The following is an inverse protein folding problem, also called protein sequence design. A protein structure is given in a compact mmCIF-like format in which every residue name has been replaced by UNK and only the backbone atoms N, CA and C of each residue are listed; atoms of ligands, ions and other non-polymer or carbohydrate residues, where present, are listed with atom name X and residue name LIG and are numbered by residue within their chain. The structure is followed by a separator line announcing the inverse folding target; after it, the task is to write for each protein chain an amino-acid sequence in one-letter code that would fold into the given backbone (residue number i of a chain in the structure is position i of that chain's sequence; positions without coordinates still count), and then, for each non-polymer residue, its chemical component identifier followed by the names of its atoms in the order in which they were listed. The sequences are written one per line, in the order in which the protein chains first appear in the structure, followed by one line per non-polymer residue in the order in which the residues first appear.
data_IF_300530636617
#
_entry.id   IF_300530636617
#
_cell.length_a   1.000
_cell.length_b   1.000
_cell.length_c   1.000
_cell.angle_alpha   90.00
_cell.angle_beta   90.00
_cell.angle_gamma   90.00
#
_symmetry.space_group_name_H-M   'P 1'
#
loop_
_entity.id
_entity.type
_entity.pdbx_description
1 polymer ?
2 polymer ?
3 water ?
#
# COMPACT_ATOMS: atom_id res chain seq x y z
N UNK A 3 -13.06 -7.61 -2.98
CA UNK A 3 -13.04 -7.52 -4.47
C UNK A 3 -11.71 -7.00 -5.02
N UNK A 4 -10.62 -7.60 -4.55
CA UNK A 4 -9.25 -7.26 -4.97
C UNK A 4 -8.33 -8.05 -4.06
N UNK A 5 -7.68 -9.09 -4.60
CA UNK A 5 -6.76 -9.90 -3.81
C UNK A 5 -5.32 -9.71 -4.24
N UNK A 6 -4.49 -9.30 -3.29
CA UNK A 6 -3.07 -9.05 -3.54
C UNK A 6 -2.22 -10.01 -2.74
N UNK A 7 -1.36 -10.74 -3.44
CA UNK A 7 -0.48 -11.73 -2.83
C UNK A 7 0.93 -11.16 -2.63
N UNK A 8 1.37 -11.09 -1.38
CA UNK A 8 2.68 -10.51 -1.10
C UNK A 8 3.67 -11.45 -0.42
N UNK A 9 4.96 -11.19 -0.66
CA UNK A 9 6.03 -11.95 -0.04
C UNK A 9 7.37 -11.27 -0.25
N UNK A 10 8.30 -11.53 0.65
CA UNK A 10 9.63 -10.97 0.56
C UNK A 10 10.58 -12.13 0.37
N UNK A 11 11.40 -12.06 -0.66
CA UNK A 11 12.30 -13.16 -0.94
C UNK A 11 13.73 -12.71 -1.12
N UNK A 12 14.64 -13.64 -0.86
CA UNK A 12 16.06 -13.39 -0.98
C UNK A 12 16.60 -14.10 -2.23
N UNK A 13 17.36 -13.38 -3.04
CA UNK A 13 17.96 -13.98 -4.22
C UNK A 13 19.45 -13.89 -4.04
N UNK A 14 20.14 -14.98 -4.35
CA UNK A 14 21.59 -15.03 -4.27
C UNK A 14 22.08 -15.69 -5.54
N UNK A 15 22.78 -14.92 -6.36
CA UNK A 15 23.29 -15.44 -7.62
C UNK A 15 24.81 -15.50 -7.62
N UNK A 16 25.36 -16.15 -8.64
CA UNK A 16 26.80 -16.26 -8.78
C UNK A 16 27.26 -15.12 -9.69
N UNK A 17 28.48 -14.65 -9.45
CA UNK A 17 29.08 -13.56 -10.21
C UNK A 17 28.80 -13.61 -11.71
N UNK A 18 29.07 -14.76 -12.30
CA UNK A 18 28.89 -14.95 -13.73
C UNK A 18 27.48 -14.72 -14.23
N UNK A 19 26.51 -15.34 -13.56
CA UNK A 19 25.12 -15.25 -13.98
C UNK A 19 24.35 -14.02 -13.50
N UNK A 20 23.06 -13.99 -13.85
CA UNK A 20 22.18 -12.92 -13.45
C UNK A 20 21.08 -13.54 -12.62
N UNK A 21 20.18 -12.71 -12.08
CA UNK A 21 19.09 -13.22 -11.27
C UNK A 21 18.05 -13.95 -12.13
N UNK A 22 18.01 -13.60 -13.41
CA UNK A 22 17.08 -14.24 -14.32
C UNK A 22 15.68 -13.67 -14.43
N UNK A 23 15.57 -12.38 -14.72
CA UNK A 23 14.26 -11.77 -14.89
C UNK A 23 14.38 -10.46 -15.64
N UNK A 24 13.29 -10.07 -16.29
CA UNK A 24 13.27 -8.83 -17.04
C UNK A 24 12.34 -7.88 -16.30
N UNK A 25 12.90 -6.74 -15.91
CA UNK A 25 12.18 -5.74 -15.18
C UNK A 25 11.69 -4.62 -16.08
N UNK A 26 10.37 -4.43 -16.13
CA UNK A 26 9.79 -3.35 -16.92
C UNK A 26 9.03 -2.39 -16.01
N UNK A 27 9.10 -1.10 -16.31
CA UNK A 27 8.39 -0.15 -15.47
C UNK A 27 8.24 1.23 -16.06
N UNK A 28 8.87 2.21 -15.41
CA UNK A 28 8.83 3.60 -15.83
C UNK A 28 9.87 4.42 -15.06
N UNK A 34 5.54 9.04 -17.36
CA UNK A 34 4.79 9.93 -16.49
C UNK A 34 5.71 10.50 -15.40
N UNK A 35 5.12 10.80 -14.24
CA UNK A 35 5.86 11.34 -13.11
C UNK A 35 5.18 10.98 -11.79
N UNK A 36 4.04 11.62 -11.54
CA UNK A 36 3.26 11.40 -10.33
C UNK A 36 2.46 10.11 -10.38
N UNK A 37 2.99 9.07 -9.73
CA UNK A 37 2.31 7.79 -9.69
C UNK A 37 1.48 7.67 -8.43
N UNK A 38 0.25 7.18 -8.58
CA UNK A 38 -0.64 6.96 -7.45
C UNK A 38 -1.00 5.48 -7.44
N UNK A 39 -0.36 4.69 -6.56
CA UNK A 39 -0.61 3.25 -6.46
C UNK A 39 -2.08 2.90 -6.40
N UNK A 40 -2.43 1.81 -7.07
CA UNK A 40 -3.79 1.31 -7.10
C UNK A 40 -3.67 -0.20 -6.88
N UNK A 41 -4.73 -0.84 -6.39
CA UNK A 41 -4.63 -2.29 -6.17
C UNK A 41 -4.21 -3.03 -7.43
N UNK A 42 -4.85 -2.71 -8.56
CA UNK A 42 -4.54 -3.38 -9.81
C UNK A 42 -3.18 -2.94 -10.35
N UNK A 43 -2.76 -1.75 -9.98
CA UNK A 43 -1.49 -1.18 -10.43
C UNK A 43 -0.74 -0.69 -9.19
N UNK A 44 -0.26 -1.61 -8.34
CA UNK A 44 0.47 -1.25 -7.12
C UNK A 44 1.82 -0.53 -7.20
N UNK A 45 2.64 -0.82 -8.20
CA UNK A 45 3.94 -0.14 -8.28
C UNK A 45 4.36 0.14 -9.71
N UNK A 46 5.46 0.86 -9.88
CA UNK A 46 5.96 1.20 -11.21
C UNK A 46 6.67 0.06 -11.93
N UNK A 47 7.59 -0.60 -11.22
CA UNK A 47 8.35 -1.70 -11.80
C UNK A 47 7.72 -3.05 -11.48
N UNK A 48 7.69 -3.93 -12.47
CA UNK A 48 7.14 -5.26 -12.30
C UNK A 48 7.95 -6.23 -13.14
N UNK A 49 7.72 -7.52 -12.92
CA UNK A 49 8.45 -8.53 -13.66
C UNK A 49 7.71 -8.90 -14.92
N UNK A 50 8.26 -8.48 -16.05
CA UNK A 50 7.68 -8.78 -17.36
C UNK A 50 7.91 -10.25 -17.69
N UNK A 51 9.08 -10.75 -17.30
CA UNK A 51 9.44 -12.13 -17.55
C UNK A 51 10.47 -12.65 -16.56
N UNK A 52 10.34 -13.94 -16.24
CA UNK A 52 11.21 -14.65 -15.32
C UNK A 52 11.65 -15.98 -15.96
N UNK A 53 12.96 -16.14 -16.17
CA UNK A 53 13.53 -17.36 -16.75
C UNK A 53 13.23 -18.55 -15.84
N UNK A 54 12.52 -19.54 -16.36
CA UNK A 54 12.18 -20.72 -15.57
C UNK A 54 13.44 -21.43 -15.07
N UNK A 55 13.43 -21.84 -13.81
CA UNK A 55 14.58 -22.52 -13.24
C UNK A 55 15.76 -21.60 -12.93
N UNK A 56 15.59 -20.30 -13.18
CA UNK A 56 16.67 -19.36 -12.89
C UNK A 56 16.71 -19.02 -11.40
N UNK A 57 17.66 -18.17 -11.02
CA UNK A 57 17.79 -17.77 -9.62
C UNK A 57 16.46 -17.19 -9.14
N UNK A 58 15.99 -16.18 -9.86
CA UNK A 58 14.74 -15.53 -9.51
C UNK A 58 13.61 -16.54 -9.48
N UNK A 59 13.55 -17.38 -10.51
CA UNK A 59 12.50 -18.37 -10.60
C UNK A 59 12.52 -19.35 -9.43
N UNK A 60 13.69 -19.89 -9.12
CA UNK A 60 13.78 -20.82 -8.01
C UNK A 60 13.41 -20.17 -6.67
N UNK A 61 13.70 -18.88 -6.52
CA UNK A 61 13.37 -18.19 -5.28
C UNK A 61 11.87 -17.98 -5.12
N UNK A 62 11.12 -18.13 -6.21
CA UNK A 62 9.68 -17.97 -6.14
C UNK A 62 9.10 -16.76 -6.87
N UNK A 63 9.93 -16.07 -7.65
CA UNK A 63 9.46 -14.90 -8.38
C UNK A 63 8.79 -15.33 -9.68
N UNK A 64 7.74 -14.60 -10.06
CA UNK A 64 6.99 -14.91 -11.28
C UNK A 64 6.52 -13.66 -12.05
N UNK A 65 6.19 -13.87 -13.32
CA UNK A 65 5.70 -12.81 -14.21
C UNK A 65 4.57 -12.08 -13.51
N UNK A 66 4.51 -10.77 -13.68
CA UNK A 66 3.45 -9.99 -13.07
C UNK A 66 3.74 -9.49 -11.67
N UNK A 67 4.85 -9.93 -11.08
CA UNK A 67 5.23 -9.50 -9.75
C UNK A 67 5.62 -8.04 -9.75
N UNK A 68 4.96 -7.25 -8.91
CA UNK A 68 5.27 -5.84 -8.80
C UNK A 68 6.28 -5.71 -7.68
N UNK A 69 7.27 -4.86 -7.87
CA UNK A 69 8.29 -4.66 -6.84
C UNK A 69 7.87 -3.57 -5.86
N UNK A 70 7.80 -3.95 -4.59
CA UNK A 70 7.40 -3.04 -3.53
C UNK A 70 8.63 -2.48 -2.81
N UNK A 71 9.58 -3.35 -2.49
CA UNK A 71 10.81 -2.95 -1.82
C UNK A 71 11.98 -3.74 -2.38
N UNK A 72 13.09 -3.05 -2.58
CA UNK A 72 14.32 -3.63 -3.09
C UNK A 72 15.37 -3.43 -2.02
N UNK A 73 15.91 -4.53 -1.49
CA UNK A 73 16.93 -4.44 -0.46
C UNK A 73 16.48 -3.52 0.69
N UNK A 74 15.19 -3.60 1.01
CA UNK A 74 14.66 -2.81 2.11
C UNK A 74 14.19 -1.42 1.77
N UNK A 75 14.46 -0.96 0.55
CA UNK A 75 14.03 0.38 0.16
C UNK A 75 12.73 0.28 -0.61
N UNK A 76 11.77 1.13 -0.27
CA UNK A 76 10.50 1.12 -0.96
C UNK A 76 10.73 1.69 -2.36
N UNK A 77 10.19 1.02 -3.37
CA UNK A 77 10.38 1.47 -4.75
C UNK A 77 9.05 1.60 -5.48
N UNK A 78 7.96 1.54 -4.72
CA UNK A 78 6.63 1.65 -5.28
C UNK A 78 6.53 2.78 -6.29
N UNK A 79 7.12 3.92 -5.96
CA UNK A 79 7.06 5.09 -6.83
C UNK A 79 8.40 5.48 -7.44
N UNK A 80 9.32 4.53 -7.53
CA UNK A 80 10.63 4.82 -8.07
C UNK A 80 10.70 4.56 -9.58
N UNK A 81 11.56 5.33 -10.25
CA UNK A 81 11.74 5.21 -11.69
C UNK A 81 12.58 4.00 -12.05
N UNK A 82 12.29 3.42 -13.21
CA UNK A 82 12.97 2.25 -13.72
C UNK A 82 14.48 2.27 -13.55
N UNK A 83 15.11 3.33 -14.05
CA UNK A 83 16.56 3.48 -13.97
C UNK A 83 17.07 3.42 -12.54
N UNK A 84 16.40 4.15 -11.65
CA UNK A 84 16.81 4.18 -10.25
C UNK A 84 16.68 2.81 -9.58
N UNK A 85 15.60 2.09 -9.89
CA UNK A 85 15.37 0.77 -9.32
C UNK A 85 16.42 -0.21 -9.85
N UNK A 86 16.65 -0.17 -11.16
CA UNK A 86 17.63 -1.04 -11.78
C UNK A 86 18.97 -0.85 -11.08
N UNK A 87 19.32 0.41 -10.87
CA UNK A 87 20.56 0.77 -10.22
C UNK A 87 20.64 0.19 -8.81
N UNK A 88 19.53 0.27 -8.07
CA UNK A 88 19.50 -0.26 -6.72
C UNK A 88 19.75 -1.75 -6.73
N UNK A 89 19.17 -2.44 -7.72
CA UNK A 89 19.34 -3.88 -7.84
C UNK A 89 20.81 -4.17 -8.16
N UNK A 90 21.38 -3.36 -9.04
CA UNK A 90 22.77 -3.52 -9.40
C UNK A 90 23.59 -3.41 -8.11
N UNK A 91 23.33 -2.35 -7.36
CA UNK A 91 24.03 -2.09 -6.11
C UNK A 91 24.23 -3.29 -5.18
N UNK A 92 23.18 -4.09 -5.00
CA UNK A 92 23.28 -5.24 -4.12
C UNK A 92 24.26 -6.33 -4.53
N UNK A 93 24.80 -6.22 -5.74
CA UNK A 93 25.74 -7.22 -6.20
C UNK A 93 25.12 -8.56 -6.58
N UNK A 94 25.47 -9.60 -5.83
CA UNK A 94 24.95 -10.94 -6.11
C UNK A 94 23.80 -11.35 -5.21
N UNK A 95 23.28 -10.38 -4.47
CA UNK A 95 22.15 -10.68 -3.60
C UNK A 95 21.09 -9.63 -3.84
N UNK A 96 19.84 -10.05 -3.71
CA UNK A 96 18.72 -9.15 -3.87
C UNK A 96 17.63 -9.62 -2.95
N UNK A 97 17.22 -8.74 -2.04
CA UNK A 97 16.14 -9.07 -1.14
C UNK A 97 15.03 -8.21 -1.72
N UNK A 98 13.93 -8.85 -2.10
CA UNK A 98 12.87 -8.09 -2.71
C UNK A 98 11.50 -8.46 -2.19
N UNK A 99 10.69 -7.45 -1.91
CA UNK A 99 9.31 -7.66 -1.47
C UNK A 99 8.47 -7.42 -2.72
N UNK A 100 7.60 -8.36 -3.06
CA UNK A 100 6.78 -8.21 -4.25
C UNK A 100 5.34 -8.55 -3.98
N UNK A 101 4.49 -8.17 -4.92
CA UNK A 101 3.08 -8.44 -4.84
C UNK A 101 2.57 -8.86 -6.21
N UNK A 102 1.64 -9.79 -6.17
CA UNK A 102 1.00 -10.34 -7.34
C UNK A 102 -0.47 -9.99 -7.16
N UNK A 103 -1.02 -9.21 -8.08
CA UNK A 103 -2.43 -8.87 -8.00
C UNK A 103 -3.12 -10.06 -8.64
N UNK A 104 -3.89 -10.79 -7.84
CA UNK A 104 -4.57 -11.97 -8.35
C UNK A 104 -6.08 -11.83 -8.38
N UNK A 105 -6.57 -10.59 -8.34
CA UNK A 105 -8.01 -10.29 -8.38
C UNK A 105 -8.72 -11.04 -9.52
N UNK B 1 4.06 -15.97 2.78
CA UNK B 1 3.64 -14.56 2.58
C UNK B 1 2.26 -14.29 3.15
N UNK B 2 1.57 -13.31 2.56
CA UNK B 2 0.24 -12.94 3.02
C UNK B 2 -0.64 -12.62 1.84
N UNK B 3 -1.93 -12.90 1.99
CA UNK B 3 -2.87 -12.56 0.94
C UNK B 3 -3.71 -11.44 1.54
N UNK B 4 -3.82 -10.33 0.81
CA UNK B 4 -4.60 -9.18 1.25
C UNK B 4 -5.88 -8.96 0.43
N UNK B 5 -7.01 -8.88 1.12
CA UNK B 5 -8.30 -8.62 0.50
C UNK B 5 -8.48 -7.10 0.65
N UNK B 6 -8.57 -6.41 -0.48
CA UNK B 6 -8.71 -4.97 -0.46
C UNK B 6 -10.08 -4.55 -0.95
N UNK B 7 -10.75 -3.72 -0.16
CA UNK B 7 -12.07 -3.21 -0.50
C UNK B 7 -12.08 -1.71 -0.26
N UNK B 8 -12.71 -0.96 -1.17
CA UNK B 8 -12.78 0.49 -1.03
C UNK B 8 -14.23 0.94 -1.02
N UNK B 9 -14.50 2.08 -0.38
CA UNK B 9 -15.85 2.60 -0.31
C UNK B 9 -15.90 3.97 0.33
N UNK B 10 -17.02 4.66 0.15
CA UNK B 10 -17.18 5.98 0.73
C UNK B 10 -18.40 5.95 1.63
N UNK B 11 -18.27 6.56 2.80
CA UNK B 11 -19.36 6.55 3.77
C UNK B 11 -19.75 7.93 4.24
N UNK B 12 -21.05 8.15 4.42
CA UNK B 12 -21.54 9.45 4.88
C UNK B 12 -21.98 9.43 6.33
N UNK B 13 -21.27 10.20 7.15
CA UNK B 13 -21.58 10.29 8.56
C UNK B 13 -22.25 11.61 8.88
N UNK B 14 -23.25 11.55 9.76
CA UNK B 14 -23.93 12.74 10.20
C UNK B 14 -24.37 12.53 11.64
N UNK B 15 -23.86 13.36 12.53
CA UNK B 15 -24.18 13.24 13.95
C UNK B 15 -24.92 14.47 14.47
N UNK B 16 -25.41 14.35 15.70
CA UNK B 16 -26.10 15.45 16.37
C UNK B 16 -24.97 16.30 16.91
N UNK B 17 -25.20 17.60 17.00
CA UNK B 17 -24.18 18.50 17.49
C UNK B 17 -23.70 18.09 18.88
N UNK B 18 -24.53 17.32 19.58
CA UNK B 18 -24.22 16.88 20.94
C UNK B 18 -23.62 15.49 21.04
N UNK B 19 -23.05 14.99 19.95
CA UNK B 19 -22.45 13.66 19.97
C UNK B 19 -21.22 13.55 19.10
N UNK B 20 -20.49 12.46 19.27
CA UNK B 20 -19.30 12.23 18.46
C UNK B 20 -19.62 11.32 17.29
N UNK B 21 -18.70 11.19 16.34
CA UNK B 21 -18.93 10.32 15.20
C UNK B 21 -18.84 8.88 15.67
N UNK B 22 -18.14 8.68 16.78
CA UNK B 22 -18.02 7.35 17.34
C UNK B 22 -16.83 6.52 16.91
N UNK B 23 -15.68 7.15 16.70
CA UNK B 23 -14.48 6.40 16.32
C UNK B 23 -13.21 7.09 16.76
N UNK B 24 -12.14 6.30 16.85
CA UNK B 24 -10.84 6.80 17.24
C UNK B 24 -9.96 6.74 16.00
N UNK B 25 -9.40 7.88 15.63
CA UNK B 25 -8.54 7.96 14.46
C UNK B 25 -7.11 7.71 14.94
N UNK B 26 -6.34 6.93 14.18
CA UNK B 26 -4.97 6.66 14.56
C UNK B 26 -4.03 6.77 13.37
N UNK B 27 -2.81 7.25 13.62
CA UNK B 27 -1.85 7.37 12.55
C UNK B 27 -0.67 8.26 12.87
N UNK B 28 0.32 8.28 11.98
CA UNK B 28 1.51 9.10 12.18
C UNK B 28 1.14 10.57 12.23
N UNK B 34 7.38 14.05 10.98
CA UNK B 34 7.09 14.03 9.55
C UNK B 34 8.31 13.69 8.70
N UNK B 35 8.15 12.73 7.80
CA UNK B 35 9.24 12.33 6.92
C UNK B 35 8.73 11.79 5.58
N UNK B 36 8.94 10.51 5.30
CA UNK B 36 8.49 9.95 4.03
C UNK B 36 7.65 8.68 4.12
N UNK B 37 6.49 8.72 3.48
CA UNK B 37 5.55 7.60 3.45
C UNK B 37 5.09 7.34 2.02
N UNK B 38 5.00 6.07 1.68
CA UNK B 38 4.54 5.67 0.36
C UNK B 38 3.69 4.42 0.54
N UNK B 39 2.44 4.46 0.06
CA UNK B 39 1.45 3.38 0.14
C UNK B 39 1.92 1.99 -0.27
N UNK B 40 1.77 1.05 0.66
CA UNK B 40 2.10 -0.34 0.41
C UNK B 40 0.76 -1.06 0.45
N UNK B 41 0.72 -2.35 0.08
CA UNK B 41 -0.56 -3.07 0.09
C UNK B 41 -1.17 -3.18 1.48
N UNK B 42 -0.33 -3.48 2.48
CA UNK B 42 -0.78 -3.64 3.85
C UNK B 42 -1.16 -2.31 4.52
N UNK B 43 -0.44 -1.24 4.16
CA UNK B 43 -0.68 0.09 4.72
C UNK B 43 -0.83 1.11 3.61
N UNK B 44 -2.06 1.26 3.09
CA UNK B 44 -2.35 2.20 2.01
C UNK B 44 -2.48 3.68 2.39
N UNK B 45 -2.46 4.00 3.68
CA UNK B 45 -2.60 5.38 4.12
C UNK B 45 -2.03 5.59 5.52
N UNK B 46 -1.84 6.86 5.88
CA UNK B 46 -1.28 7.23 7.17
C UNK B 46 -2.23 7.13 8.36
N UNK B 47 -3.52 7.41 8.16
CA UNK B 47 -4.46 7.33 9.28
C UNK B 47 -5.45 6.22 9.03
N UNK B 48 -5.96 5.65 10.11
CA UNK B 48 -6.93 4.57 10.01
C UNK B 48 -7.76 4.55 11.28
N UNK B 49 -8.79 3.73 11.30
CA UNK B 49 -9.66 3.65 12.46
C UNK B 49 -9.11 2.71 13.51
N UNK B 50 -8.59 3.30 14.58
CA UNK B 50 -8.03 2.57 15.70
C UNK B 50 -9.14 1.76 16.37
N UNK B 51 -10.36 2.29 16.32
CA UNK B 51 -11.51 1.62 16.91
C UNK B 51 -12.77 2.32 16.45
N UNK B 52 -13.89 1.61 16.51
CA UNK B 52 -15.18 2.15 16.10
C UNK B 52 -16.23 1.74 17.12
N UNK B 53 -16.89 2.73 17.73
CA UNK B 53 -17.90 2.45 18.74
C UNK B 53 -19.02 1.53 18.27
N UNK B 54 -19.12 0.40 18.95
CA UNK B 54 -20.09 -0.66 18.69
C UNK B 54 -21.50 -0.28 18.25
N UNK B 55 -21.91 0.97 18.46
CA UNK B 55 -23.25 1.34 18.04
C UNK B 55 -23.45 2.80 17.71
N UNK B 56 -22.36 3.53 17.52
CA UNK B 56 -22.46 4.95 17.21
C UNK B 56 -22.69 5.25 15.74
N UNK B 57 -22.52 6.52 15.38
CA UNK B 57 -22.69 6.96 14.00
C UNK B 57 -21.79 6.14 13.09
N UNK B 58 -20.48 6.29 13.28
CA UNK B 58 -19.48 5.57 12.50
C UNK B 58 -19.86 4.11 12.25
N UNK B 59 -20.07 3.37 13.33
CA UNK B 59 -20.42 1.96 13.22
C UNK B 59 -21.67 1.71 12.39
N UNK B 60 -22.68 2.56 12.58
CA UNK B 60 -23.93 2.43 11.86
C UNK B 60 -23.79 2.80 10.38
N UNK B 61 -22.77 3.59 10.07
CA UNK B 61 -22.53 4.01 8.69
C UNK B 61 -21.75 2.93 7.96
N UNK B 62 -21.28 1.93 8.71
CA UNK B 62 -20.55 0.83 8.11
C UNK B 62 -19.04 0.80 8.31
N UNK B 63 -18.50 1.82 8.97
CA UNK B 63 -17.07 1.86 9.21
C UNK B 63 -16.70 0.82 10.27
N UNK B 64 -15.48 0.30 10.18
CA UNK B 64 -15.02 -0.71 11.12
C UNK B 64 -13.56 -0.43 11.46
N UNK B 65 -13.06 -1.02 12.54
CA UNK B 65 -11.68 -0.76 12.91
C UNK B 65 -10.72 -1.29 11.85
N UNK B 66 -9.62 -0.58 11.66
CA UNK B 66 -8.64 -0.98 10.66
C UNK B 66 -8.82 -0.23 9.35
N UNK B 67 -10.03 0.24 9.08
CA UNK B 67 -10.29 0.99 7.85
C UNK B 67 -9.32 2.15 7.71
N UNK B 68 -8.62 2.21 6.58
CA UNK B 68 -7.69 3.30 6.33
C UNK B 68 -8.46 4.45 5.67
N UNK B 69 -8.12 5.68 6.06
CA UNK B 69 -8.77 6.87 5.52
C UNK B 69 -8.06 7.36 4.27
N UNK B 70 -8.78 7.38 3.15
CA UNK B 70 -8.18 7.82 1.91
C UNK B 70 -8.61 9.23 1.56
N UNK B 71 -9.86 9.54 1.86
CA UNK B 71 -10.39 10.85 1.54
C UNK B 71 -11.32 11.35 2.64
N UNK B 72 -11.11 12.59 3.06
CA UNK B 72 -11.96 13.23 4.07
C UNK B 72 -12.65 14.40 3.36
N UNK B 73 -13.97 14.34 3.27
CA UNK B 73 -14.74 15.39 2.60
C UNK B 73 -14.13 15.83 1.27
N UNK B 74 -13.94 14.88 0.37
CA UNK B 74 -13.38 15.18 -0.94
C UNK B 74 -11.90 15.50 -0.94
N UNK B 75 -11.27 15.43 0.22
CA UNK B 75 -9.85 15.72 0.31
C UNK B 75 -9.01 14.48 0.59
N UNK B 76 -8.07 14.20 -0.31
CA UNK B 76 -7.20 13.04 -0.19
C UNK B 76 -6.27 13.20 1.01
N UNK B 77 -6.37 12.27 1.96
CA UNK B 77 -5.55 12.34 3.15
C UNK B 77 -4.59 11.17 3.23
N UNK B 78 -4.38 10.49 2.11
CA UNK B 78 -3.48 9.34 2.07
C UNK B 78 -2.13 9.57 2.72
N UNK B 79 -1.55 10.74 2.48
CA UNK B 79 -0.24 11.06 3.03
C UNK B 79 -0.27 12.19 4.05
N UNK B 80 -1.44 12.53 4.57
CA UNK B 80 -1.53 13.63 5.51
C UNK B 80 -1.35 13.28 6.98
N UNK B 81 -0.58 14.11 7.68
CA UNK B 81 -0.34 13.90 9.10
C UNK B 81 -1.62 13.84 9.92
N UNK B 82 -1.53 13.21 11.09
CA UNK B 82 -2.67 13.04 12.00
C UNK B 82 -3.37 14.35 12.38
N UNK B 83 -2.58 15.31 12.85
CA UNK B 83 -3.08 16.62 13.26
C UNK B 83 -3.99 17.22 12.20
N UNK B 84 -3.42 17.47 11.03
CA UNK B 84 -4.18 18.05 9.94
C UNK B 84 -5.39 17.22 9.53
N UNK B 85 -5.25 15.90 9.54
CA UNK B 85 -6.38 15.08 9.14
C UNK B 85 -7.53 15.29 10.11
N UNK B 86 -7.20 15.40 11.38
CA UNK B 86 -8.19 15.61 12.42
C UNK B 86 -8.91 16.94 12.22
N UNK B 87 -8.15 17.96 11.83
CA UNK B 87 -8.68 19.29 11.60
C UNK B 87 -9.66 19.29 10.44
N UNK B 88 -9.38 18.49 9.42
CA UNK B 88 -10.25 18.39 8.26
C UNK B 88 -11.58 17.78 8.65
N UNK B 89 -11.51 16.74 9.47
CA UNK B 89 -12.73 16.08 9.89
C UNK B 89 -13.60 17.07 10.67
N UNK B 90 -12.96 17.98 11.40
CA UNK B 90 -13.70 18.95 12.18
C UNK B 90 -14.29 20.05 11.32
N UNK B 91 -13.59 20.42 10.26
CA UNK B 91 -14.08 21.45 9.36
C UNK B 91 -15.48 21.14 8.85
N UNK B 92 -15.74 19.86 8.57
CA UNK B 92 -17.05 19.48 8.06
C UNK B 92 -18.14 19.30 9.10
N UNK B 93 -17.80 19.52 10.37
CA UNK B 93 -18.74 19.39 11.48
C UNK B 93 -20.08 18.70 11.26
N UNK B 94 -20.39 17.73 12.11
CA UNK B 94 -21.66 16.98 12.04
C UNK B 94 -21.92 16.15 10.78
N UNK B 95 -21.20 16.45 9.71
CA UNK B 95 -21.33 15.69 8.46
C UNK B 95 -19.94 15.33 7.97
N UNK B 96 -19.73 14.05 7.71
CA UNK B 96 -18.44 13.58 7.25
C UNK B 96 -18.56 12.53 6.16
N UNK B 97 -17.93 12.81 5.03
CA UNK B 97 -17.92 11.89 3.90
C UNK B 97 -16.48 11.40 3.79
N UNK B 98 -16.25 10.16 4.23
CA UNK B 98 -14.91 9.59 4.19
C UNK B 98 -14.85 8.42 3.24
N UNK B 99 -13.78 8.40 2.45
CA UNK B 99 -13.53 7.31 1.53
C UNK B 99 -12.52 6.46 2.29
N UNK B 100 -12.78 5.17 2.42
CA UNK B 100 -11.84 4.32 3.14
C UNK B 100 -11.52 3.06 2.36
N UNK B 101 -10.43 2.42 2.76
CA UNK B 101 -10.03 1.18 2.15
C UNK B 101 -9.94 0.19 3.30
N UNK B 102 -10.53 -0.97 3.10
CA UNK B 102 -10.52 -2.00 4.12
C UNK B 102 -9.56 -3.09 3.67
N UNK B 103 -8.54 -3.30 4.48
CA UNK B 103 -7.50 -4.28 4.20
C UNK B 103 -7.60 -5.45 5.17
N UNK B 104 -7.78 -6.66 4.65
CA UNK B 104 -7.83 -7.83 5.53
C UNK B 104 -6.73 -8.79 5.11
N UNK B 105 -5.89 -9.17 6.07
CA UNK B 105 -4.75 -10.05 5.84
C UNK B 105 -5.05 -11.51 6.16
N UNK B 106 -4.73 -12.38 5.21
CA UNK B 106 -4.91 -13.81 5.37
C UNK B 106 -3.54 -14.41 5.10
N UNK B 107 -3.19 -15.49 5.81
CA UNK B 107 -1.89 -16.12 5.59
C UNK B 107 -1.88 -16.86 4.26
N UNK B 108 -0.77 -16.75 3.52
CA UNK B 108 -0.67 -17.45 2.25
C UNK B 108 0.35 -18.56 2.38
N UNK C 1 7.46 3.13 -21.42
CA UNK C 1 8.12 2.24 -20.43
C UNK C 1 9.57 1.92 -20.82
N UNK C 2 10.14 0.90 -20.17
CA UNK C 2 11.51 0.47 -20.43
C UNK C 2 11.78 -0.83 -19.68
N UNK C 3 12.27 -1.83 -20.39
CA UNK C 3 12.56 -3.12 -19.77
C UNK C 3 14.06 -3.26 -19.53
N UNK C 4 14.44 -4.25 -18.73
CA UNK C 4 15.84 -4.48 -18.43
C UNK C 4 15.99 -5.89 -17.87
N UNK C 5 17.02 -6.59 -18.32
CA UNK C 5 17.27 -7.95 -17.85
C UNK C 5 18.32 -7.94 -16.74
N UNK C 6 18.03 -8.66 -15.66
CA UNK C 6 18.93 -8.74 -14.53
C UNK C 6 19.06 -10.18 -14.04
N UNK D 1 2.83 7.06 16.73
CA UNK D 1 1.50 7.46 16.17
C UNK D 1 0.68 8.12 17.25
N UNK D 2 -0.36 8.85 16.85
CA UNK D 2 -1.24 9.53 17.80
C UNK D 2 -2.65 9.05 17.56
N UNK D 3 -3.52 9.27 18.53
CA UNK D 3 -4.92 8.87 18.42
C UNK D 3 -5.85 10.02 18.79
N UNK D 4 -7.05 10.00 18.24
CA UNK D 4 -8.02 11.04 18.52
C UNK D 4 -9.43 10.48 18.51
N UNK D 5 -10.18 10.80 19.55
CA UNK D 5 -11.55 10.36 19.67
C UNK D 5 -12.35 11.36 18.86
N UNK D 6 -13.29 10.87 18.06
CA UNK D 6 -14.12 11.75 17.23
C UNK D 6 -15.51 11.15 17.08
#
# INVERSE_FOLDING_TARGET
GSDYIIKEKTVLLQKKDSEGFGFVLRGAKAQTPIEEFTPTPAFPALQYLESVDEGGVAWRAGLRMGDFLIEVNGQNVVKVGHRQVVNMIRQGGNTLMVKVVMVTRHPDM
GSDYIIKEKTVLLQKKDSEGFGFVLRGAKAQTPIEEFTPTPAFPALQYLESVDEGGVAWRAGLRMGDFLIEVNGQNVVKVGHRQVVNMIRQGGNTLMVKVVMVTRHPDM
EAQTRL
EAQTRL
#
